data_IF_934829154325
#
_entry.id   IF_934829154325
#
_cell.length_a   1.000
_cell.length_b   1.000
_cell.length_c   1.000
_cell.angle_alpha   90.00
_cell.angle_beta   90.00
_cell.angle_gamma   90.00
#
_symmetry.space_group_name_H-M   'P 1'
#
loop_
_entity.id
_entity.type
_entity.pdbx_description
1 polymer ?
#
# COMPACT_ATOMS: atom_id res chain seq x y z
N UNK A 1 -39.40 17.04 -18.63
CA UNK A 1 -40.47 16.20 -19.46
C UNK A 1 -41.91 17.39 -19.85
N UNK A 2 -42.76 17.69 -18.90
CA UNK A 2 -43.49 18.13 -19.62
C UNK A 2 -44.01 19.75 -20.91
N UNK A 3 -43.11 20.55 -20.52
CA UNK A 3 -42.41 21.40 -21.30
C UNK A 3 -41.64 20.45 -22.86
N UNK A 4 -40.64 19.76 -22.41
CA UNK A 4 -40.72 18.96 -23.90
C UNK A 4 -41.91 18.51 -24.47
N UNK A 5 -42.63 17.85 -23.90
CA UNK A 5 -43.60 17.37 -24.66
C UNK A 5 -44.42 18.18 -25.30
N UNK A 6 -44.89 19.59 -24.82
CA UNK A 6 -45.10 20.58 -25.33
C UNK A 6 -44.70 20.99 -26.49
N UNK A 7 -43.82 21.50 -26.04
CA UNK A 7 -42.42 21.95 -27.47
C UNK A 7 -42.78 20.65 -28.82
N UNK A 8 -42.20 19.39 -28.34
CA UNK A 8 -42.45 18.79 -29.33
C UNK A 8 -44.24 18.44 -30.17
N UNK A 9 -45.23 18.28 -29.46
CA UNK A 9 -46.51 18.85 -29.94
C UNK A 9 -46.72 19.81 -30.83
N UNK A 10 -46.32 21.37 -29.79
CA UNK A 10 -46.53 22.54 -30.84
C UNK A 10 -45.75 21.95 -32.49
N UNK A 11 -44.55 21.58 -32.29
CA UNK A 11 -43.64 21.62 -33.39
C UNK A 11 -44.65 20.55 -34.39
N UNK A 12 -44.38 19.39 -33.47
CA UNK A 12 -45.76 18.36 -34.98
C UNK A 12 -46.81 19.38 -35.58
N UNK A 13 -47.78 19.93 -34.94
CA UNK A 13 -48.91 20.72 -35.00
C UNK A 13 -48.64 21.90 -36.56
N UNK A 14 -47.21 22.43 -35.99
CA UNK A 14 -47.17 23.80 -36.98
C UNK A 14 -46.67 22.88 -38.36
N UNK A 15 -46.14 21.99 -38.49
CA UNK A 15 -45.53 21.10 -39.73
C UNK A 15 -46.91 20.58 -40.45
N UNK A 16 -47.89 20.11 -39.64
CA UNK A 16 -48.73 19.40 -40.29
C UNK A 16 -49.68 20.35 -40.80
N UNK A 17 -50.19 21.61 -39.75
CA UNK A 17 -50.74 23.01 -40.65
C UNK A 17 -49.83 23.32 -42.27
N UNK A 18 -48.46 23.80 -42.07
CA UNK A 18 -48.14 24.48 -43.07
C UNK A 18 -48.00 23.07 -44.53
N UNK A 19 -48.17 21.60 -43.85
CA UNK A 19 -48.36 21.38 -44.89
C UNK A 19 -50.01 21.42 -46.05
N UNK A 20 -50.88 21.13 -44.97
CA UNK A 20 -52.55 21.52 -45.77
C UNK A 20 -52.12 22.80 -46.25
N UNK A 21 -51.71 23.41 -45.56
CA UNK A 21 -51.54 25.39 -46.44
C UNK A 21 -50.99 25.35 -47.81
N UNK A 22 -50.03 24.24 -47.55
CA UNK A 22 -49.25 23.95 -49.24
C UNK A 22 -50.40 22.38 -50.14
N UNK A 23 -51.36 21.94 -49.66
CA UNK A 23 -52.61 21.37 -50.12
C UNK A 23 -53.30 21.78 -50.96
N UNK A 24 -53.58 23.15 -50.37
CA UNK A 24 -54.91 24.00 -50.78
C UNK A 24 -54.40 25.19 -51.81
N UNK A 25 -53.77 24.54 -52.65
CA UNK A 25 -53.89 25.37 -53.63
C UNK A 25 -55.00 24.88 -54.89
N UNK A 26 -55.84 25.15 -54.80
CA UNK A 26 -57.38 24.44 -56.35
C UNK A 26 -57.00 25.37 -57.28
N UNK A 27 -55.82 24.43 -58.37
CA UNK A 27 -56.22 24.76 -59.58
C UNK A 27 -57.61 24.88 -60.18
N UNK A 28 -58.37 25.71 -60.06
CA UNK A 28 -59.45 25.61 -60.99
C UNK A 28 -59.50 25.66 -62.15
N UNK A 29 -59.93 24.46 -62.67
CA UNK A 29 -60.09 24.20 -64.45
C UNK A 29 -61.18 25.34 -64.99
N UNK A 30 -61.54 25.99 -64.08
CA UNK A 30 -63.39 26.69 -64.86
C UNK A 30 -62.83 27.75 -65.19
N UNK A 31 -61.92 28.13 -64.76
CA UNK A 31 -61.09 29.82 -65.35
C UNK A 31 -60.20 30.06 -67.00
N UNK A 32 -59.67 28.71 -66.89
CA UNK A 32 -59.12 28.87 -68.21
C UNK A 32 -59.95 28.75 -69.74
N UNK A 33 -59.87 29.57 -70.17
CA UNK A 33 -60.94 30.11 -71.19
C UNK A 33 -60.34 28.86 -72.37
N UNK A 34 -61.74 28.43 -72.82
CA UNK A 34 -61.61 27.19 -74.41
C UNK A 34 -60.74 28.00 -75.67
N UNK A 35 -59.29 28.06 -75.56
CA UNK A 35 -58.78 27.89 -76.76
C UNK A 35 -57.48 27.08 -76.59
N UNK A 36 -57.44 26.35 -77.63
CA UNK A 36 -55.83 25.08 -78.04
C UNK A 36 -56.03 23.83 -76.97
N UNK A 37 -56.55 22.37 -76.95
CA UNK A 37 -56.90 21.52 -75.99
C UNK A 37 -55.80 20.92 -77.02
N UNK A 38 -55.73 20.45 -78.13
CA UNK A 38 -55.06 19.33 -79.29
C UNK A 38 -53.85 19.18 -79.15
N UNK A 39 -52.73 20.21 -79.03
CA UNK A 39 -51.75 20.02 -78.86
C UNK A 39 -50.33 19.83 -77.61
N UNK A 40 -50.98 19.71 -76.91
CA UNK A 40 -50.58 19.19 -75.55
C UNK A 40 -49.98 17.41 -75.03
N UNK A 41 -51.05 16.97 -75.20
CA UNK A 41 -51.43 15.32 -75.30
C UNK A 41 -49.83 14.54 -75.94
N UNK A 42 -49.46 14.88 -76.83
CA UNK A 42 -47.84 14.42 -76.99
C UNK A 42 -46.27 14.65 -76.79
N UNK A 43 -46.23 16.10 -76.27
CA UNK A 43 -45.23 16.55 -75.02
C UNK A 43 -45.01 15.51 -73.46
N UNK A 44 -46.51 14.64 -73.04
CA UNK A 44 -46.44 14.32 -71.49
C UNK A 44 -45.91 13.04 -71.80
N UNK A 45 -45.40 12.36 -72.83
CA UNK A 45 -45.16 10.87 -72.30
C UNK A 45 -43.42 10.57 -72.67
N UNK A 46 -42.61 11.82 -72.45
CA UNK A 46 -41.22 11.87 -72.56
C UNK A 46 -40.56 12.37 -71.45
N UNK A 47 -41.29 13.23 -70.60
CA UNK A 47 -40.52 13.68 -69.14
C UNK A 47 -41.13 12.71 -68.46
N UNK A 48 -40.42 11.84 -67.59
CA UNK A 48 -40.74 10.94 -66.66
C UNK A 48 -39.96 11.44 -65.32
N UNK A 49 -39.46 12.32 -65.62
CA UNK A 49 -38.63 13.37 -64.96
C UNK A 49 -39.21 14.61 -64.15
N UNK A 50 -40.64 14.04 -63.25
CA UNK A 50 -41.38 14.89 -62.47
C UNK A 50 -40.25 15.92 -61.15
N UNK A 51 -39.52 16.56 -62.19
CA UNK A 51 -38.57 17.13 -61.43
C UNK A 51 -39.71 18.43 -60.24
N UNK A 52 -39.89 17.77 -58.88
CA UNK A 52 -40.43 19.13 -58.27
C UNK A 52 -41.29 20.17 -58.60
N UNK A 53 -41.79 20.60 -59.17
CA UNK A 53 -43.00 22.07 -59.89
C UNK A 53 -42.73 22.47 -58.78
N UNK A 54 -42.84 22.16 -57.35
CA UNK A 54 -42.89 23.12 -56.27
C UNK A 54 -41.64 23.72 -56.04
N UNK A 55 -40.66 22.81 -56.06
CA UNK A 55 -39.03 23.79 -56.19
C UNK A 55 -39.19 25.06 -56.74
N UNK A 56 -39.44 24.73 -57.85
CA UNK A 56 -39.54 25.53 -59.00
C UNK A 56 -40.81 26.93 -59.32
N UNK A 57 -41.80 26.90 -58.01
CA UNK A 57 -42.62 27.42 -57.74
C UNK A 57 -42.59 28.33 -57.05
N UNK A 58 -41.87 27.81 -55.82
CA UNK A 58 -41.54 28.33 -54.23
C UNK A 58 -40.83 28.22 -53.94
N UNK A 59 -39.44 28.54 -54.16
CA UNK A 59 -38.22 27.77 -53.92
C UNK A 59 -38.10 28.40 -52.43
N UNK A 60 -38.82 29.82 -51.73
CA UNK A 60 -38.72 30.42 -50.70
C UNK A 60 -39.08 28.74 -49.53
N UNK A 61 -40.61 28.47 -49.67
CA UNK A 61 -40.57 27.47 -49.26
C UNK A 61 -40.39 26.34 -49.21
N UNK A 62 -39.99 25.83 -50.36
CA UNK A 62 -38.97 24.41 -50.35
C UNK A 62 -37.75 24.53 -49.42
N UNK A 63 -37.00 25.77 -49.60
CA UNK A 63 -36.40 26.32 -48.25
C UNK A 63 -36.59 26.12 -47.11
N UNK A 64 -37.61 26.40 -46.49
CA UNK A 64 -38.49 26.53 -45.24
C UNK A 64 -38.64 25.29 -44.72
N UNK A 65 -39.24 24.25 -45.79
CA UNK A 65 -39.68 22.93 -45.84
C UNK A 65 -38.14 22.27 -45.01
N UNK A 66 -37.14 22.10 -46.27
CA UNK A 66 -35.83 21.33 -45.93
C UNK A 66 -35.10 21.61 -44.40
N UNK A 67 -35.11 23.40 -44.28
CA UNK A 67 -34.62 23.52 -42.85
C UNK A 67 -35.50 22.90 -41.79
N UNK A 68 -36.68 23.36 -41.84
CA UNK A 68 -37.62 22.60 -40.89
C UNK A 68 -37.39 20.79 -40.94
N UNK A 69 -37.04 19.91 -41.63
CA UNK A 69 -37.23 18.51 -41.96
C UNK A 69 -35.74 18.51 -41.26
N UNK A 70 -34.16 19.19 -41.83
CA UNK A 70 -33.30 18.96 -40.85
C UNK A 70 -33.06 19.25 -39.57
N UNK A 71 -33.85 19.92 -39.16
CA UNK A 71 -34.00 20.20 -37.73
C UNK A 71 -35.15 19.26 -36.66
N UNK A 72 -36.34 18.82 -37.12
CA UNK A 72 -36.92 17.81 -36.96
C UNK A 72 -35.87 16.23 -36.78
N UNK A 73 -34.73 16.09 -38.00
CA UNK A 73 -33.74 15.23 -37.92
C UNK A 73 -32.98 15.21 -36.72
N UNK A 74 -32.19 16.25 -36.87
CA UNK A 74 -31.15 16.56 -35.57
C UNK A 74 -32.08 16.51 -34.22
N UNK A 75 -33.46 17.25 -34.11
CA UNK A 75 -34.03 17.15 -33.00
C UNK A 75 -34.06 15.07 -32.35
N UNK A 76 -34.88 14.86 -33.61
CA UNK A 76 -34.64 13.11 -32.95
C UNK A 76 -33.50 12.54 -32.59
N UNK A 77 -32.58 12.71 -33.45
CA UNK A 77 -31.41 12.52 -33.11
C UNK A 77 -30.80 12.86 -31.52
N UNK A 78 -31.11 14.37 -31.35
CA UNK A 78 -30.77 14.81 -29.89
C UNK A 78 -31.72 13.87 -28.86
N UNK A 79 -32.70 13.19 -28.97
CA UNK A 79 -33.17 12.84 -28.38
C UNK A 79 -33.45 11.14 -28.25
N UNK A 80 -33.08 10.60 -29.24
CA UNK A 80 -32.65 9.29 -29.51
C UNK A 80 -31.68 9.02 -28.75
N UNK A 81 -30.38 9.61 -29.13
CA UNK A 81 -29.24 9.76 -28.68
C UNK A 81 -28.68 9.29 -26.83
N UNK A 82 -29.71 10.03 -25.91
CA UNK A 82 -29.78 10.02 -24.66
C UNK A 82 -30.22 8.70 -24.27
N UNK A 83 -31.57 8.37 -24.93
CA UNK A 83 -31.95 7.43 -24.72
C UNK A 83 -31.27 6.29 -25.57
N UNK A 84 -30.19 6.08 -26.44
CA UNK A 84 -29.38 5.07 -26.48
C UNK A 84 -28.49 4.83 -25.57
N UNK A 85 -27.65 5.94 -24.75
CA UNK A 85 -26.84 5.67 -23.99
C UNK A 85 -27.11 5.44 -22.72
N UNK A 86 -28.71 5.36 -22.33
CA UNK A 86 -29.54 5.21 -20.84
C UNK A 86 -28.77 3.75 -20.25
N UNK A 87 -29.43 2.66 -21.15
CA UNK A 87 -28.45 1.42 -20.86
C UNK A 87 -26.96 1.25 -20.45
N UNK A 88 -26.08 1.84 -21.23
CA UNK A 88 -24.72 2.43 -21.20
C UNK A 88 -24.29 2.70 -19.68
N UNK A 89 -25.00 4.10 -19.68
CA UNK A 89 -24.89 4.53 -18.07
C UNK A 89 -25.35 3.54 -17.28
N UNK A 90 -26.03 3.27 -17.48
CA UNK A 90 -26.76 2.21 -16.23
C UNK A 90 -25.93 1.16 -15.89
N UNK A 91 -25.12 0.24 -16.91
CA UNK A 91 -24.22 -0.12 -16.78
C UNK A 91 -23.15 -0.16 -16.22
N UNK A 92 -22.37 1.20 -16.72
CA UNK A 92 -21.45 1.60 -15.73
C UNK A 92 -21.85 2.42 -14.60
N UNK A 93 -23.09 2.60 -13.67
CA UNK A 93 -23.44 2.86 -12.85
C UNK A 93 -23.13 1.59 -11.85
N UNK A 94 -23.96 0.50 -12.45
CA UNK A 94 -23.77 -0.76 -11.81
C UNK A 94 -22.36 -1.79 -11.50
N UNK A 95 -21.66 -1.50 -12.47
CA UNK A 95 -20.20 -1.77 -12.23
C UNK A 95 -19.79 -1.32 -11.29
N UNK A 96 -20.10 0.14 -11.04
CA UNK A 96 -19.28 0.83 -9.97
C UNK A 96 -19.84 0.73 -8.73
N UNK A 97 -21.10 0.22 -8.54
CA UNK A 97 -21.62 0.09 -7.24
C UNK A 97 -21.22 -1.37 -6.99
N UNK A 98 -21.42 -2.34 -7.52
CA UNK A 98 -20.78 -3.82 -7.36
C UNK A 98 -19.11 -3.55 -7.27
N UNK A 99 -18.37 -3.02 -8.09
CA UNK A 99 -17.34 -3.02 -6.75
C UNK A 99 -17.07 -2.38 -5.85
N UNK A 100 -17.64 -1.65 -5.75
CA UNK A 100 -17.84 -0.35 -4.05
C UNK A 100 -18.14 -1.53 -3.08
N UNK A 101 -19.18 -2.99 -3.48
CA UNK A 101 -19.67 -3.65 -2.85
C UNK A 101 -18.89 -4.85 -2.50
N UNK A 102 -18.02 -5.22 -3.59
CA UNK A 102 -17.01 -6.03 -3.81
C UNK A 102 -15.92 -5.81 -2.73
N UNK A 103 -15.66 -4.79 -2.73
CA UNK A 103 -14.39 -3.69 -1.98
C UNK A 103 -14.91 -4.15 -0.30
N UNK A 104 -16.30 -3.58 -0.14
CA UNK A 104 -16.80 -3.71 1.14
C UNK A 104 -17.02 -5.33 1.86
N UNK A 105 -17.17 -6.46 1.07
CA UNK A 105 -17.22 -7.46 1.40
C UNK A 105 -16.11 -8.22 1.75
N UNK A 106 -14.59 -8.24 1.16
CA UNK A 106 -13.38 -7.84 1.70
C UNK A 106 -12.90 -7.07 2.69
N UNK A 107 -13.48 -6.17 2.98
CA UNK A 107 -13.27 -5.44 4.08
C UNK A 107 -14.31 -6.18 5.69
N UNK A 108 -15.57 -6.51 5.51
CA UNK A 108 -16.08 -7.49 6.32
C UNK A 108 -15.21 -8.95 6.60
N UNK A 109 -15.17 -9.65 5.58
CA UNK A 109 -14.25 -10.64 5.78
C UNK A 109 -13.04 -10.73 6.65
N UNK A 110 -12.05 -9.52 6.54
CA UNK A 110 -11.14 -8.98 7.26
C UNK A 110 -11.63 -8.76 8.66
N UNK A 111 -12.49 -8.21 9.19
CA UNK A 111 -13.16 -7.61 10.33
C UNK A 111 -13.54 -8.71 11.22
N UNK A 112 -14.20 -9.87 10.65
CA UNK A 112 -14.43 -11.34 11.19
C UNK A 112 -13.38 -11.87 11.26
N UNK A 113 -12.36 -12.55 10.01
CA UNK A 113 -11.21 -12.72 10.83
C UNK A 113 -10.47 -12.15 12.12
N UNK A 114 -10.62 -10.92 11.91
CA UNK A 114 -10.06 -9.86 13.19
C UNK A 114 -10.43 -10.27 14.77
N UNK A 115 -12.00 -10.39 14.08
CA UNK A 115 -12.63 -10.82 15.33
C UNK A 115 -12.83 -11.89 16.21
N UNK A 116 -12.42 -13.01 15.29
CA UNK A 116 -12.19 -14.92 15.17
C UNK A 116 -11.36 -14.60 15.78
N UNK A 117 -9.79 -14.20 15.54
CA UNK A 117 -8.56 -13.70 16.11
C UNK A 117 -8.30 -13.43 17.24
N UNK A 118 -9.38 -12.10 17.92
CA UNK A 118 -9.52 -11.65 19.00
C UNK A 118 -10.37 -12.22 20.24
N UNK A 119 -11.19 -13.12 19.64
CA UNK A 119 -11.64 -14.54 20.60
C UNK A 119 -10.63 -15.21 21.15
N UNK A 120 -9.62 -16.11 20.29
CA UNK A 120 -9.08 -16.78 20.50
C UNK A 120 -7.74 -16.35 22.04
N UNK A 121 -7.85 -15.63 22.85
CA UNK A 121 -7.06 -15.03 23.70
C UNK A 121 -5.46 -14.47 23.03
N UNK A 122 -6.34 -13.69 21.94
CA UNK A 122 -4.70 -12.84 21.29
C UNK A 122 -3.29 -12.38 21.91
N UNK A 123 -2.77 -13.22 21.71
CA UNK A 123 -1.27 -12.35 21.98
C UNK A 123 -0.81 -11.02 21.91
N UNK A 124 0.14 -10.40 23.06
CA UNK A 124 0.28 -8.40 22.23
C UNK A 124 1.42 -8.73 21.86
N UNK A 125 1.97 -7.65 21.05
CA UNK A 125 2.99 -7.83 20.13
C UNK A 125 3.95 -7.23 21.35
N UNK A 126 4.35 -6.79 22.18
CA UNK A 126 4.98 -7.13 23.50
C UNK A 126 5.24 -8.50 24.22
N UNK A 127 4.73 -9.24 23.83
CA UNK A 127 4.65 -10.76 24.93
C UNK A 127 5.28 -11.52 23.55
N UNK A 128 4.89 -11.37 22.22
CA UNK A 128 5.96 -12.46 21.09
C UNK A 128 7.51 -11.83 21.17
N UNK A 129 7.39 -10.32 21.16
CA UNK A 129 8.76 -9.48 21.04
C UNK A 129 9.87 -9.76 22.16
N UNK A 130 9.34 -9.81 23.08
CA UNK A 130 10.02 -10.37 24.80
C UNK A 130 10.35 -11.73 24.85
N UNK A 131 9.63 -12.36 23.91
CA UNK A 131 9.98 -14.29 24.21
C UNK A 131 11.01 -14.15 23.15
N UNK A 132 11.40 -13.24 21.86
CA UNK A 132 12.43 -13.40 20.95
C UNK A 132 13.70 -13.67 21.66
N UNK A 133 15.00 -14.04 20.65
CA UNK A 133 16.12 -14.63 21.87
C UNK A 133 16.63 -12.89 21.07
N UNK A 134 17.08 -12.53 21.96
CA UNK A 134 17.76 -10.87 21.30
C UNK A 134 19.71 -11.84 21.35
N UNK A 135 20.12 -11.46 20.05
CA UNK A 135 21.50 -11.98 19.90
C UNK A 135 22.04 -10.82 19.01
N UNK A 136 23.66 -11.03 19.47
CA UNK A 136 24.43 -10.22 18.89
C UNK A 136 25.18 -10.73 17.39
N UNK A 137 25.81 -10.73 16.47
CA UNK A 137 26.35 -11.20 15.39
C UNK A 137 27.81 -10.64 15.68
N UNK A 138 28.47 -12.07 15.89
CA UNK A 138 30.32 -11.40 15.84
C UNK A 138 30.60 -12.48 14.39
N UNK A 139 31.83 -11.44 13.72
CA UNK A 139 32.89 -11.83 13.27
C UNK A 139 34.27 -11.84 13.36
N UNK A 140 34.11 -13.33 13.66
CA UNK A 140 35.77 -13.92 13.55
C UNK A 140 36.52 -13.92 12.13
N UNK A 141 37.47 -12.89 12.42
CA UNK A 141 38.64 -12.77 11.32
C UNK A 141 39.20 -14.51 11.48
N UNK A 142 39.47 -14.91 10.49
CA UNK A 142 40.11 -15.86 10.24
C UNK A 142 41.58 -15.64 11.08
N UNK A 143 42.31 -16.69 12.18
CA UNK A 143 43.56 -16.25 12.66
C UNK A 143 44.15 -16.40 11.58
N UNK A 144 45.01 -15.78 11.08
CA UNK A 144 46.25 -15.97 10.51
C UNK A 144 46.87 -17.06 10.96
N UNK A 145 47.00 -18.12 10.07
CA UNK A 145 47.59 -19.80 10.09
C UNK A 145 48.97 -18.82 10.18
N UNK A 146 49.96 -19.10 11.34
CA UNK A 146 51.29 -18.79 11.25
C UNK A 146 52.33 -19.91 10.42
N UNK A 147 51.87 -19.57 9.69
CA UNK A 147 53.01 -20.37 8.30
C UNK A 147 54.01 -20.03 8.57
N UNK A 148 55.36 -21.14 9.46
CA UNK A 148 56.37 -21.21 9.39
C UNK A 148 56.62 -22.39 8.95
N UNK A 149 55.86 -22.58 7.88
CA UNK A 149 56.10 -24.10 6.93
C UNK A 149 56.74 -23.28 5.77
N UNK A 150 58.45 -23.20 5.96
CA UNK A 150 59.22 -23.17 4.63
C UNK A 150 59.70 -23.97 3.57
N UNK A 151 58.66 -25.00 2.99
CA UNK A 151 58.62 -25.78 1.59
C UNK A 151 58.85 -25.23 0.75
N UNK A 152 59.61 -24.90 0.37
CA UNK A 152 59.91 -24.04 -1.40
C UNK A 152 59.37 -24.94 -2.21
N UNK A 153 58.20 -25.01 -2.97
CA UNK A 153 58.04 -25.26 -3.83
C UNK A 153 57.80 -24.68 -5.14
N UNK A 154 58.79 -24.77 -6.13
CA UNK A 154 58.77 -24.24 -7.37
C UNK A 154 57.47 -25.21 -8.23
N UNK A 155 56.66 -24.53 -8.49
CA UNK A 155 55.57 -25.29 -9.46
C UNK A 155 54.30 -24.67 -10.06
N UNK A 156 54.92 -23.93 -11.18
CA UNK A 156 53.33 -23.86 -12.50
C UNK A 156 52.37 -22.74 -12.06
N UNK A 157 52.19 -22.31 -12.93
CA UNK A 157 50.79 -21.02 -13.11
C UNK A 157 49.60 -21.76 -13.50
N UNK A 158 48.88 -20.89 -12.36
CA UNK A 158 47.02 -21.58 -12.21
C UNK A 158 46.38 -20.64 -11.83
N UNK A 159 45.47 -20.64 -12.65
CA UNK A 159 44.67 -18.91 -12.51
C UNK A 159 44.12 -18.72 -11.45
N UNK A 160 43.86 -17.94 -10.83
CA UNK A 160 43.25 -17.22 -9.56
C UNK A 160 41.91 -17.40 -9.38
N UNK A 161 41.63 -18.23 -8.51
CA UNK A 161 40.65 -18.04 -8.21
C UNK A 161 39.93 -17.59 -6.88
N UNK A 162 39.19 -17.17 -6.70
CA UNK A 162 38.31 -16.09 -5.45
C UNK A 162 38.30 -17.00 -4.28
N UNK A 163 39.39 -17.07 -3.73
CA UNK A 163 39.33 -17.58 -2.61
C UNK A 163 39.22 -17.00 -1.86
N UNK A 164 38.08 -16.22 -1.84
CA UNK A 164 37.23 -14.76 -1.06
C UNK A 164 36.81 -16.26 0.61
N UNK A 165 38.10 -16.48 1.45
CA UNK A 165 37.76 -17.23 2.42
C UNK A 165 36.47 -16.31 2.88
N UNK A 166 35.39 -17.39 3.36
CA UNK A 166 34.00 -16.95 3.59
C UNK A 166 34.38 -16.64 5.62
N UNK A 167 33.83 -15.27 5.89
CA UNK A 167 33.95 -14.78 6.81
C UNK A 167 32.84 -15.29 7.58
N UNK A 168 33.46 -16.24 8.63
CA UNK A 168 32.36 -17.14 9.22
C UNK A 168 32.11 -16.10 10.27
N UNK A 169 30.30 -15.88 10.24
CA UNK A 169 29.89 -14.97 11.07
C UNK A 169 28.90 -16.16 12.43
N UNK A 170 28.89 -15.42 13.65
CA UNK A 170 28.89 -16.20 15.06
C UNK A 170 27.43 -15.64 15.12
N UNK A 171 26.42 -15.85 15.64
CA UNK A 171 25.32 -15.49 16.40
C UNK A 171 25.20 -16.01 17.90
N UNK A 172 25.62 -15.16 18.58
CA UNK A 172 25.80 -15.30 20.24
C UNK A 172 24.47 -14.71 20.91
N UNK A 173 23.99 -15.59 21.70
CA UNK A 173 22.67 -14.90 22.74
C UNK A 173 23.30 -13.38 23.49
N UNK A 174 22.18 -12.66 23.59
CA UNK A 174 22.82 -11.37 24.40
C UNK A 174 23.48 -11.91 26.24
N UNK A 175 22.88 -12.85 26.55
CA UNK A 175 22.79 -13.52 27.99
C UNK A 175 23.72 -14.90 28.44
N UNK A 176 24.86 -15.11 27.66
CA UNK A 176 25.62 -16.12 27.22
C UNK A 176 26.84 -16.01 27.05
N UNK A 177 27.48 -16.23 27.90
CA UNK A 177 29.36 -15.92 28.19
C UNK A 177 30.00 -16.61 26.68
N UNK A 178 30.95 -16.53 25.82
CA UNK A 178 31.48 -16.85 24.70
C UNK A 178 32.06 -17.94 25.04
N UNK A 179 32.64 -17.88 25.85
CA UNK A 179 33.52 -19.34 25.92
C UNK A 179 32.85 -20.60 26.19
N UNK A 180 31.63 -20.75 26.19
CA UNK A 180 30.78 -22.42 26.43
C UNK A 180 29.74 -22.30 25.40
N UNK A 181 29.69 -22.32 24.34
CA UNK A 181 28.35 -21.94 23.25
C UNK A 181 28.84 -22.33 21.78
N UNK A 182 28.15 -23.50 21.80
CA UNK A 182 28.28 -24.37 20.37
C UNK A 182 27.44 -23.40 19.54
N UNK A 183 27.99 -22.40 19.08
CA UNK A 183 27.61 -21.29 17.89
C UNK A 183 27.31 -21.93 16.77
N UNK A 184 26.03 -21.54 16.53
CA UNK A 184 25.27 -21.95 15.21
C UNK A 184 25.40 -20.58 13.82
N UNK A 185 26.58 -20.87 12.66
CA UNK A 185 26.56 -20.71 11.81
C UNK A 185 24.92 -19.87 10.84
N UNK A 186 25.55 -18.48 10.40
CA UNK A 186 24.73 -18.11 9.59
C UNK A 186 24.66 -17.79 8.51
N UNK A 187 24.14 -17.66 7.33
CA UNK A 187 24.13 -16.90 6.42
C UNK A 187 24.09 -15.89 5.59
N UNK A 188 22.73 -15.32 6.73
CA UNK A 188 22.68 -14.40 6.04
C UNK A 188 22.77 -12.98 7.11
N UNK A 189 23.47 -11.95 6.37
CA UNK A 189 23.91 -11.32 6.59
C UNK A 189 22.98 -9.54 6.94
N UNK A 190 21.54 -9.76 6.52
CA UNK A 190 20.66 -8.77 6.51
C UNK A 190 19.42 -8.92 6.90
N UNK A 191 18.90 -7.92 7.39
CA UNK A 191 17.58 -8.22 7.67
C UNK A 191 15.86 -7.89 6.66
N UNK A 192 15.58 -9.47 6.33
CA UNK A 192 14.66 -9.22 5.30
C UNK A 192 13.47 -8.56 5.37
N UNK A 193 13.29 -7.52 6.06
CA UNK A 193 12.29 -7.38 6.26
C UNK A 193 12.72 -5.44 5.81
N UNK A 194 13.96 -4.76 6.27
CA UNK A 194 14.19 -3.50 6.02
C UNK A 194 15.20 -3.51 4.65
N UNK A 195 15.84 -4.63 4.13
CA UNK A 195 17.40 -4.78 3.40
C UNK A 195 18.41 -4.32 3.84
N UNK A 196 18.56 -3.93 5.00
CA UNK A 196 19.50 -3.45 6.08
C UNK A 196 20.61 -4.75 6.27
N UNK A 197 22.19 -4.11 6.33
CA UNK A 197 22.89 -5.18 6.51
C UNK A 197 23.15 -4.80 8.15
N UNK A 198 23.25 -6.14 8.89
CA UNK A 198 23.25 -5.88 10.69
C UNK A 198 25.08 -5.72 11.01
N UNK A 199 24.73 -5.15 12.15
CA UNK A 199 25.76 -4.27 12.71
C UNK A 199 26.50 -5.69 13.20
N UNK A 200 27.57 -6.07 12.41
CA UNK A 200 28.35 -7.19 12.36
C UNK A 200 29.42 -6.85 13.74
N UNK A 201 29.82 -6.95 15.16
CA UNK A 201 31.00 -6.86 15.80
C UNK A 201 31.97 -7.65 15.63
N UNK A 202 33.23 -6.74 14.84
CA UNK A 202 34.26 -7.41 14.87
C UNK A 202 34.70 -7.59 16.60
N UNK A 203 35.06 -8.88 16.49
CA UNK A 203 35.79 -9.28 18.19
C UNK A 203 37.53 -9.06 17.90
N UNK A 204 38.44 -8.24 18.22
CA UNK A 204 39.88 -8.13 18.27
C UNK A 204 40.14 -9.43 18.53
N UNK A 205 40.85 -9.76 17.55
CA UNK A 205 42.26 -10.93 18.35
C UNK A 205 42.54 -10.75 19.58
N UNK A 206 42.88 -11.74 19.64
CA UNK A 206 43.27 -11.78 21.07
C UNK A 206 44.85 -11.35 21.49
N UNK A 207 45.57 -10.84 20.67
CA UNK A 207 47.07 -11.34 20.79
C UNK A 207 47.41 -11.24 22.10
N UNK A 208 48.46 -11.85 22.19
CA UNK A 208 49.03 -13.09 23.39
C UNK A 208 48.96 -11.56 24.73
N UNK A 209 48.50 -11.41 25.08
CA UNK A 209 48.44 -10.31 26.55
C UNK A 209 49.15 -11.28 27.52
N UNK A 210 49.74 -12.55 27.33
CA UNK A 210 50.20 -13.00 28.32
C UNK A 210 51.35 -13.35 29.27
N UNK A 211 51.74 -12.13 29.08
CA UNK A 211 53.11 -11.08 29.60
C UNK A 211 53.17 -9.87 30.18
N UNK A 212 52.24 -9.56 31.26
CA UNK A 212 52.36 -8.24 31.92
C UNK A 212 52.74 -8.95 33.51
N UNK A 213 53.84 -8.37 34.02
CA UNK A 213 53.44 -9.28 35.49
C UNK A 213 52.79 -8.89 36.30
N UNK A 214 52.64 -9.97 37.16
CA UNK A 214 52.26 -9.81 38.37
C UNK A 214 53.13 -9.20 39.31
N UNK A 215 52.69 -8.01 39.61
CA UNK A 215 53.47 -7.24 41.08
C UNK A 215 52.68 -7.01 41.97
N UNK A 216 52.99 -7.40 43.26
CA UNK A 216 52.07 -7.63 44.60
C UNK A 216 51.73 -6.07 44.98
N UNK A 217 50.57 -5.50 45.20
CA UNK A 217 50.38 -4.28 46.02
C UNK A 217 49.09 -5.05 46.88
N UNK A 218 49.15 -5.07 48.70
CA UNK A 218 48.90 -4.71 49.42
C UNK A 218 47.31 -4.37 49.70
N UNK A 219 46.35 -5.53 50.41
CA UNK A 219 45.32 -5.16 50.84
C UNK A 219 45.19 -4.22 52.14
N UNK A 220 44.18 -3.17 52.30
CA UNK A 220 43.80 -2.51 53.13
C UNK A 220 42.42 -2.27 53.08
N UNK A 221 41.26 -2.62 53.57
CA UNK A 221 40.70 -2.16 55.44
C UNK A 221 39.86 -1.39 55.60
N UNK A 222 38.42 -1.45 55.33
CA UNK A 222 37.69 -0.64 55.85
C UNK A 222 36.45 -0.86 55.25
N UNK A 223 34.85 -1.28 55.37
CA UNK A 223 34.68 -1.17 56.85
C UNK A 223 34.09 -0.10 57.72
N UNK A 224 32.00 0.09 57.19
CA UNK A 224 31.56 1.18 57.71
C UNK A 224 29.98 0.48 57.28
N UNK A 225 29.40 0.11 57.82
CA UNK A 225 27.80 0.11 58.53
C UNK A 225 27.14 1.72 58.61
N UNK A 226 25.84 1.88 58.13
CA UNK A 226 25.36 3.17 58.15
C UNK A 226 23.56 2.15 57.93
N UNK A 227 23.08 2.25 58.72
CA UNK A 227 21.40 2.25 59.03
C UNK A 227 21.22 3.30 59.18
N UNK A 228 19.62 3.67 58.94
CA UNK A 228 19.19 4.80 59.74
C UNK A 228 18.78 5.92 57.88
N UNK A 229 17.79 6.80 58.42
CA UNK A 229 16.22 7.12 58.99
C UNK A 229 15.73 8.03 57.98
N UNK A 230 14.01 8.08 57.64
CA UNK A 230 12.61 7.51 58.63
C UNK A 230 11.63 7.67 57.59
N UNK A 231 10.51 7.89 57.67
CA UNK A 231 9.18 8.06 56.89
C UNK A 231 9.09 9.21 57.36
N UNK A 232 8.12 10.25 56.68
CA UNK A 232 7.29 11.16 56.76
C UNK A 232 6.68 11.83 55.63
N UNK A 233 5.51 12.17 56.04
CA UNK A 233 4.64 13.65 55.14
C UNK A 233 5.24 14.47 54.39
N UNK A 234 3.82 14.28 53.28
CA UNK A 234 2.86 14.86 52.42
C UNK A 234 2.87 16.68 52.58
N UNK A 235 3.39 17.34 51.33
CA UNK A 235 2.76 18.35 50.87
C UNK A 235 3.01 18.46 49.68
N UNK A 236 1.79 18.28 48.73
CA UNK A 236 1.05 19.57 48.58
C UNK A 236 1.73 20.89 48.13
N UNK A 237 2.20 21.16 47.34
CA UNK A 237 2.23 22.37 46.70
C UNK A 237 2.86 22.85 45.14
N UNK A 238 2.45 22.86 44.18
CA UNK A 238 2.59 23.10 42.88
C UNK A 238 3.09 24.75 42.40
N UNK A 239 4.18 24.86 42.05
CA UNK A 239 4.50 25.92 41.60
C UNK A 239 5.45 26.30 40.54
N UNK A 240 5.55 26.98 38.95
CA UNK A 240 6.10 26.32 37.80
C UNK A 240 7.71 26.57 37.84
N UNK A 241 8.21 25.80 38.10
CA UNK A 241 10.03 25.43 38.23
C UNK A 241 9.61 24.80 36.52
N UNK A 242 10.67 25.71 35.97
CA UNK A 242 11.16 25.32 33.86
C UNK A 242 12.68 24.78 34.75
N UNK A 243 12.45 23.36 34.69
CA UNK A 243 13.54 22.23 34.87
C UNK A 243 14.33 22.64 33.50
N UNK A 244 15.60 22.93 34.18
CA UNK A 244 16.50 23.00 32.63
C UNK A 244 16.57 22.33 32.08
N UNK A 245 16.03 22.00 30.46
CA UNK A 245 16.39 20.81 29.82
C UNK A 245 17.46 20.39 29.64
N UNK A 246 17.57 19.21 30.03
CA UNK A 246 19.20 18.32 30.40
C UNK A 246 19.52 18.64 28.71
N UNK A 247 20.40 18.48 28.70
CA UNK A 247 20.69 18.46 26.53
C UNK A 247 20.77 16.97 26.35
N UNK A 248 19.51 16.96 25.65
CA UNK A 248 19.44 15.80 24.43
C UNK A 248 20.46 15.95 24.23
N UNK A 249 21.23 14.66 24.22
CA UNK A 249 22.83 14.33 23.41
C UNK A 249 21.98 13.92 22.12
N UNK A 250 22.86 14.48 21.30
CA UNK A 250 22.35 14.45 20.04
C UNK A 250 22.17 12.74 19.97
N UNK A 251 21.21 12.28 19.37
CA UNK A 251 20.81 10.64 19.05
C UNK A 251 21.64 9.82 18.50
N UNK A 252 22.35 9.14 19.37
CA UNK A 252 23.80 8.29 18.47
C UNK A 252 22.46 7.20 18.76
N UNK A 253 22.67 6.42 17.28
CA UNK A 253 21.92 5.81 17.21
C UNK A 253 22.42 4.57 18.10
N UNK A 254 21.45 3.77 18.29
CA UNK A 254 21.73 3.12 19.81
C UNK A 254 21.63 1.90 18.61
N UNK A 255 22.61 0.45 18.89
CA UNK A 255 23.18 -0.10 18.00
C UNK A 255 21.66 -1.09 17.37
N UNK A 256 21.40 -1.55 16.68
CA UNK A 256 19.88 -1.70 15.67
C UNK A 256 19.95 -3.55 16.79
N UNK A 257 18.84 -3.43 17.58
CA UNK A 257 18.84 -4.53 18.23
C UNK A 257 18.36 -5.92 17.46
N UNK A 258 19.12 -6.94 17.19
CA UNK A 258 18.82 -8.14 16.59
C UNK A 258 18.22 -8.82 17.40
N UNK A 259 16.85 -9.67 16.73
CA UNK A 259 16.27 -10.51 17.47
C UNK A 259 16.46 -11.65 16.48
N UNK A 260 16.40 -12.94 17.06
CA UNK A 260 15.93 -14.09 16.54
C UNK A 260 15.02 -15.15 16.90
N UNK A 261 13.87 -15.28 15.73
CA UNK A 261 13.05 -16.16 15.70
C UNK A 261 12.99 -17.37 16.42
N UNK A 262 11.75 -18.47 17.01
CA UNK A 262 11.86 -19.58 17.42
C UNK A 262 12.22 -20.40 15.69
N UNK A 263 12.25 -20.30 14.80
CA UNK A 263 12.13 -20.65 13.28
C UNK A 263 13.85 -20.72 13.31
N UNK A 264 14.53 -19.79 13.62
CA UNK A 264 16.29 -19.74 13.20
C UNK A 264 16.43 -18.30 12.53
N UNK A 265 15.47 -17.48 11.91
CA UNK A 265 15.22 -16.47 11.26
C UNK A 265 15.75 -14.95 11.93
N UNK A 266 16.22 -14.36 11.63
CA UNK A 266 17.08 -12.99 11.88
C UNK A 266 16.31 -11.65 11.47
N UNK A 267 15.91 -10.92 12.35
CA UNK A 267 15.39 -9.34 12.33
C UNK A 267 15.98 -8.04 13.18
N UNK A 268 15.70 -6.57 12.68
CA UNK A 268 15.73 -6.15 13.16
C UNK A 268 14.55 -6.17 14.45
N UNK A 269 14.71 -5.49 15.36
CA UNK A 269 13.43 -5.59 16.55
C UNK A 269 12.52 -4.56 16.18
N UNK A 270 12.90 -3.37 16.07
CA UNK A 270 11.73 -2.33 14.91
C UNK A 270 11.40 -3.01 14.06
N UNK A 271 11.51 -3.18 13.07
CA UNK A 271 11.43 -3.82 12.23
C UNK A 271 10.22 -5.21 12.33
N UNK A 272 10.65 -5.98 12.91
CA UNK A 272 9.67 -7.14 13.39
C UNK A 272 8.64 -6.50 14.39
N UNK A 273 8.80 -5.36 15.57
CA UNK A 273 7.79 -5.12 15.83
C UNK A 273 6.72 -3.96 14.54
N UNK A 274 7.44 -3.35 13.86
CA UNK A 274 6.43 -3.04 12.54
C UNK A 274 5.70 -3.78 12.21
N UNK A 275 6.16 -5.01 11.80
CA UNK A 275 5.41 -6.22 11.07
C UNK A 275 4.18 -6.45 12.38
N UNK A 276 4.68 -7.20 13.39
CA UNK A 276 3.78 -7.85 14.32
C UNK A 276 2.72 -7.00 15.32
N UNK A 277 3.13 -5.77 14.99
CA UNK A 277 2.26 -5.05 15.33
C UNK A 277 1.24 -3.64 14.33
N UNK A 278 1.73 -4.75 12.89
CA UNK A 278 1.05 -3.58 11.65
C UNK A 278 0.97 -2.45 11.56
N UNK A 279 2.00 -1.84 12.06
CA UNK A 279 2.26 -0.24 12.52
C UNK A 279 2.96 0.44 10.95
N UNK A 280 3.28 -0.61 10.31
CA UNK A 280 3.67 -0.24 8.86
C UNK A 280 3.52 0.73 7.88
N UNK A 281 3.19 1.71 8.97
CA UNK A 281 2.40 2.97 8.24
C UNK A 281 3.70 4.21 8.05
N UNK A 282 4.45 3.42 6.63
CA UNK A 282 5.64 4.38 5.96
C UNK A 282 5.01 5.86 6.12
N UNK A 283 4.32 6.73 6.54
CA UNK A 283 4.03 8.22 6.53
C UNK A 283 4.68 8.77 7.49
N UNK A 284 6.20 9.19 7.22
CA UNK A 284 6.82 9.65 7.46
C UNK A 284 7.02 11.47 7.76
N UNK A 285 5.70 11.63 6.30
CA UNK A 285 5.84 13.06 6.30
C UNK A 285 4.97 13.68 7.09
N UNK A 286 4.12 13.18 8.16
CA UNK A 286 3.53 14.12 9.24
C UNK A 286 4.84 14.21 10.25
N UNK A 287 5.68 15.60 9.95
CA UNK A 287 6.02 15.74 11.38
C UNK A 287 5.31 16.42 12.61
N UNK A 288 5.42 16.04 13.85
CA UNK A 288 4.61 16.03 15.37
C UNK A 288 4.06 15.34 15.44
N UNK A 289 4.47 13.87 15.10
CA UNK A 289 3.37 12.39 16.43
C UNK A 289 4.04 13.27 17.89
N UNK A 290 3.40 12.56 18.84
CA UNK A 290 3.33 12.82 20.23
C UNK A 290 4.48 11.72 20.70
N UNK A 291 5.06 12.24 21.49
CA UNK A 291 6.47 10.72 21.82
C UNK A 291 5.81 9.72 22.80
N UNK A 292 5.05 10.29 23.60
CA UNK A 292 3.67 9.75 24.76
C UNK A 292 3.27 8.28 24.48
N UNK A 293 3.11 7.64 23.14
CA UNK A 293 2.68 6.73 22.70
C UNK A 293 4.12 5.17 22.87
N UNK A 294 5.08 6.15 22.96
CA UNK A 294 5.78 4.60 23.04
C UNK A 294 5.61 3.56 23.62
N UNK A 295 5.20 3.40 25.02
CA UNK A 295 4.92 1.85 25.56
C UNK A 295 3.75 1.49 25.29
N UNK A 296 2.86 2.27 24.29
CA UNK A 296 1.60 1.13 24.10
C UNK A 296 1.55 0.10 23.03
N UNK A 297 2.49 0.02 22.23
CA UNK A 297 2.73 -1.37 21.87
C UNK A 297 3.16 -2.46 22.40
N UNK A 298 3.44 -2.46 23.88
CA UNK A 298 3.53 -3.36 24.59
C UNK A 298 1.55 -3.83 24.90
N UNK A 299 0.65 -3.43 25.17
CA UNK A 299 -0.21 -3.62 25.28
C UNK A 299 -1.11 -3.66 23.70
N UNK A 300 -0.74 -3.93 22.51
CA UNK A 300 -1.15 -3.63 21.56
C UNK A 300 -1.38 -5.20 21.19
N UNK A 301 -2.58 -5.65 20.59
CA UNK A 301 -2.25 -7.33 20.17
C UNK A 301 -1.42 -7.65 18.87
N UNK A 302 -0.95 -8.18 18.76
CA UNK A 302 -0.32 -8.61 17.65
C UNK A 302 -1.56 -9.08 16.24
N UNK A 303 -0.81 -8.07 14.90
CA UNK A 303 -1.91 -8.03 14.19
C UNK A 303 -1.12 -9.35 13.29
N UNK A 304 0.34 -9.65 13.55
CA UNK A 304 0.77 -10.88 12.17
C UNK A 304 1.59 -11.30 13.44
N UNK A 305 1.57 -13.11 13.42
CA UNK A 305 2.28 -13.70 14.29
C UNK A 305 2.66 -14.37 13.82
N UNK A 306 2.90 -14.34 12.42
CA UNK A 306 3.56 -15.28 11.36
C UNK A 306 4.89 -14.70 11.37
N UNK A 307 5.95 -15.71 11.04
CA UNK A 307 7.76 -15.19 10.76
C UNK A 307 7.20 -14.77 8.88
N UNK A 308 7.67 -13.79 8.54
CA UNK A 308 7.96 -12.77 7.32
C UNK A 308 8.34 -14.24 6.35
N UNK A 309 9.56 -14.91 6.35
CA UNK A 309 9.55 -15.64 5.57
C UNK A 309 9.53 -17.25 5.33
N UNK A 310 9.43 -18.27 6.61
CA UNK A 310 8.55 -19.28 6.85
C UNK A 310 7.07 -19.26 7.45
N UNK A 311 6.54 -18.50 7.56
CA UNK A 311 4.82 -18.44 8.23
C UNK A 311 5.13 -19.02 9.25
N UNK A 312 6.11 -19.94 10.28
CA UNK A 312 5.88 -20.31 11.57
C UNK A 312 5.84 -19.44 12.16
N UNK A 313 4.36 -19.98 13.52
CA UNK A 313 4.29 -19.38 14.72
C UNK A 313 5.05 -18.73 15.30
N UNK A 314 5.11 -17.14 15.89
CA UNK A 314 6.03 -16.50 16.41
C UNK A 314 5.47 -16.22 17.51
N UNK A 315 4.17 -16.80 18.09
CA UNK A 315 3.38 -16.99 19.47
C UNK A 315 4.60 -17.68 20.33
N UNK A 316 4.82 -17.31 21.95
CA UNK A 316 4.96 -17.77 22.66
C UNK A 316 4.87 -19.46 22.96
N UNK A 317 5.54 -20.28 22.58
CA UNK A 317 5.16 -21.86 22.87
C UNK A 317 4.97 -21.68 24.52
N UNK A 318 3.48 -21.97 24.50
CA UNK A 318 3.00 -22.19 26.19
C UNK A 318 3.93 -23.62 26.63
N UNK A 319 4.31 -22.83 27.73
CA UNK A 319 5.71 -23.39 28.22
C UNK A 319 4.96 -25.17 28.14
N UNK A 320 5.53 -25.83 27.65
CA UNK A 320 5.01 -27.13 28.08
C UNK A 320 5.14 -27.62 29.38
N UNK A 321 4.43 -27.72 30.28
CA UNK A 321 5.03 -27.39 31.62
C UNK A 321 5.72 -29.31 31.87
N UNK A 322 6.81 -29.42 32.23
CA UNK A 322 7.83 -30.39 32.34
C UNK A 322 7.23 -31.47 33.33
N UNK A 323 6.32 -32.24 32.94
CA UNK A 323 5.60 -33.71 33.07
C UNK A 323 7.16 -34.51 32.83
N UNK A 324 7.87 -34.16 33.16
CA UNK A 324 8.95 -35.28 33.37
C UNK A 324 9.28 -35.71 34.83
N UNK A 325 8.08 -36.39 34.90
CA UNK A 325 7.88 -37.41 35.97
C UNK A 325 9.05 -38.52 35.80
#
# INVERSE_FOLDING_TARGET
DQFFHTVCLLYVYTGATLIETCREDPFDPNNAGNTAFEQYEQQLAIHGDHINTCEASCPNLYQALSVYVATLELFTFALILPLLFLPCIYLWFLQRATAEADAFARLQDRLQEEDALLSNGGVTTGEILNNLETVKIISQQPKAKDDDTTETFNGDDSEGRDNLEQQKLWILPCNVDPNGYRCRTCQTRECCICMSEFDIQEVPPEDDLSSTSSSDLEKEGTGLDSDENEALATTDRGDDELSPSTPKELSGDSPSTIVRTTCGHLFHKECLKGWVGGMWSANTNTGHFEIDSQNDWRKRKARQIQCPLCREDLRPRASSRNNRS
#
